data_IF_661942373832
#
_entry.id   IF_661942373832
#
_cell.length_a   1.000
_cell.length_b   1.000
_cell.length_c   1.000
_cell.angle_alpha   90.00
_cell.angle_beta   90.00
_cell.angle_gamma   90.00
#
_symmetry.space_group_name_H-M   'P 1'
#
loop_
_entity.id
_entity.type
_entity.pdbx_description
1 polymer ?
#
# COMPACT_ATOMS: atom_id res chain seq x y z
N UNK A 1 -2.79 33.10 0.85
CA UNK A 1 -3.34 32.15 2.77
C UNK A 1 -4.13 30.65 2.00
N UNK A 2 -4.82 30.77 1.01
CA UNK A 2 -5.65 29.25 0.37
C UNK A 2 -4.44 28.22 -0.31
N UNK A 3 -3.57 29.07 -1.31
CA UNK A 3 -3.08 28.15 -2.22
C UNK A 3 -2.00 27.45 -0.98
N UNK A 4 -1.36 27.95 0.13
CA UNK A 4 -0.53 27.69 1.49
C UNK A 4 -1.41 26.26 1.91
N UNK A 5 -2.53 26.13 2.33
CA UNK A 5 -3.55 25.57 2.80
C UNK A 5 -3.43 23.90 2.31
N UNK A 6 -3.70 24.38 0.11
CA UNK A 6 -3.98 23.42 -0.46
C UNK A 6 -2.07 22.09 -0.21
N UNK A 7 -1.28 23.15 -0.34
CA UNK A 7 -0.11 22.79 -0.56
C UNK A 7 0.58 21.53 0.56
N UNK A 8 -0.11 22.22 1.69
CA UNK A 8 0.88 21.48 3.01
C UNK A 8 -0.55 20.49 3.15
N UNK A 9 -2.04 19.88 2.79
CA UNK A 9 -2.15 19.29 2.60
C UNK A 9 -2.28 18.36 1.60
N UNK A 10 -1.59 18.57 0.74
CA UNK A 10 -1.59 17.88 -0.79
C UNK A 10 -0.11 16.69 -0.48
N UNK A 11 0.90 17.87 -0.13
CA UNK A 11 2.32 17.18 0.93
C UNK A 11 1.98 16.15 1.91
N UNK A 12 0.86 16.28 2.93
CA UNK A 12 0.73 15.68 4.27
C UNK A 12 0.04 14.62 3.50
N UNK A 13 -0.89 14.37 2.30
CA UNK A 13 -1.65 13.45 1.74
C UNK A 13 -0.19 12.18 0.92
N UNK A 14 0.31 13.27 0.26
CA UNK A 14 1.72 12.43 -0.10
C UNK A 14 2.93 11.39 1.05
N UNK A 15 2.61 12.52 2.10
CA UNK A 15 3.94 11.71 2.82
C UNK A 15 3.33 10.70 3.85
N UNK A 16 1.64 10.19 3.88
CA UNK A 16 1.15 9.76 4.44
C UNK A 16 0.69 8.16 3.30
N UNK A 17 0.77 8.52 2.37
CA UNK A 17 0.65 7.07 1.42
C UNK A 17 1.71 6.71 1.45
N UNK A 18 3.18 7.24 1.26
CA UNK A 18 4.63 7.31 1.71
C UNK A 18 4.78 5.88 2.81
N UNK A 19 3.90 6.94 3.79
CA UNK A 19 4.13 6.10 4.76
C UNK A 19 3.45 4.47 5.03
N UNK A 20 2.88 4.53 4.09
CA UNK A 20 1.56 3.64 4.36
C UNK A 20 2.47 1.89 3.73
N UNK A 21 3.06 2.72 2.08
CA UNK A 21 3.41 1.53 1.41
C UNK A 21 4.42 1.10 1.93
N UNK A 22 5.75 2.02 2.59
CA UNK A 22 6.71 1.50 3.09
C UNK A 22 5.95 0.52 4.38
N UNK A 23 5.47 0.68 5.06
CA UNK A 23 4.97 -0.02 6.44
C UNK A 23 3.98 -1.10 5.76
N UNK A 24 3.53 -1.07 4.69
CA UNK A 24 2.85 -2.04 4.37
C UNK A 24 3.93 -3.38 3.65
N UNK A 25 4.87 -2.60 2.91
CA UNK A 25 5.93 -3.40 2.46
C UNK A 25 6.99 -3.86 3.31
N UNK A 26 7.25 -3.75 4.49
CA UNK A 26 8.19 -3.83 5.55
C UNK A 26 7.49 -5.12 6.13
N UNK A 27 5.89 -5.00 6.70
CA UNK A 27 5.10 -6.09 6.91
C UNK A 27 4.80 -7.14 6.41
N UNK A 28 4.73 -7.26 5.51
CA UNK A 28 4.31 -8.26 4.01
C UNK A 28 5.63 -9.23 3.91
N UNK A 29 6.69 -8.41 3.87
CA UNK A 29 7.98 -9.34 3.51
C UNK A 29 8.52 -9.73 4.53
N UNK A 30 8.05 -9.62 6.16
CA UNK A 30 7.99 -10.07 7.55
C UNK A 30 7.41 -10.89 7.42
N UNK A 31 6.43 -11.13 7.41
CA UNK A 31 4.93 -12.10 7.43
C UNK A 31 5.61 -13.17 6.31
N UNK A 32 5.81 -12.87 5.01
CA UNK A 32 6.66 -14.10 4.22
C UNK A 32 7.45 -14.56 4.73
N UNK A 33 8.71 -13.86 4.98
CA UNK A 33 10.03 -14.59 5.87
C UNK A 33 9.49 -15.70 6.73
N UNK A 34 9.04 -14.97 7.54
CA UNK A 34 7.93 -15.91 8.89
C UNK A 34 7.58 -17.26 8.34
N UNK A 35 7.45 -17.37 7.03
CA UNK A 35 7.00 -19.39 6.33
C UNK A 35 8.07 -19.60 5.95
N UNK A 36 9.59 -19.05 5.70
CA UNK A 36 10.27 -20.14 5.33
C UNK A 36 11.48 -20.49 6.50
N UNK A 37 11.99 -21.57 6.67
CA UNK A 37 12.79 -22.68 7.79
C UNK A 37 14.01 -21.56 8.11
N UNK A 38 13.55 -20.65 8.58
CA UNK A 38 14.90 -19.35 9.37
C UNK A 38 15.25 -20.36 11.22
N UNK A 39 15.39 -19.67 11.68
CA UNK A 39 16.10 -19.90 12.53
C UNK A 39 15.25 -19.46 13.86
N UNK A 40 14.69 -19.90 14.22
CA UNK A 40 13.45 -19.05 15.84
C UNK A 40 14.16 -17.85 16.42
N UNK A 41 15.21 -17.86 16.24
CA UNK A 41 15.35 -16.04 16.66
C UNK A 41 15.11 -15.24 15.47
N UNK A 42 15.58 -15.44 14.20
CA UNK A 42 15.65 -14.74 13.24
C UNK A 42 14.32 -14.34 12.54
N UNK A 43 13.39 -15.49 13.13
CA UNK A 43 11.89 -15.42 12.93
C UNK A 43 11.23 -14.74 14.00
N UNK A 44 11.45 -14.75 15.29
CA UNK A 44 10.91 -13.99 16.26
C UNK A 44 11.38 -12.02 16.14
N UNK A 45 12.68 -11.92 15.85
CA UNK A 45 12.91 -10.47 15.43
C UNK A 45 12.56 -9.91 14.35
N UNK A 46 12.08 -10.66 13.21
CA UNK A 46 11.62 -10.43 11.66
C UNK A 46 10.06 -10.32 12.16
N UNK A 47 9.43 -11.08 12.68
CA UNK A 47 7.78 -11.00 13.06
C UNK A 47 7.42 -10.03 14.12
N UNK A 48 8.94 -8.99 14.83
CA UNK A 48 8.62 -8.20 15.47
C UNK A 48 8.60 -6.86 15.02
N UNK A 49 9.67 -6.77 14.00
CA UNK A 49 10.15 -5.36 12.81
C UNK A 49 8.22 -5.85 11.98
N UNK A 50 8.35 -6.99 11.59
CA UNK A 50 7.09 -6.70 11.01
C UNK A 50 5.49 -6.20 11.63
N UNK A 51 5.08 -6.28 12.98
CA UNK A 51 4.21 -6.45 13.82
C UNK A 51 4.03 -5.00 13.85
N UNK A 52 5.47 -4.01 14.14
CA UNK A 52 5.75 -2.52 14.35
C UNK A 52 5.14 -1.88 13.19
N UNK A 53 5.67 -2.40 11.83
CA UNK A 53 5.70 -2.02 10.63
C UNK A 53 3.75 -2.02 10.19
N UNK A 54 3.10 -3.45 10.77
CA UNK A 54 1.78 -3.23 10.82
C UNK A 54 1.24 -2.32 11.13
N UNK A 55 1.20 -1.64 12.68
CA UNK A 55 0.98 -0.82 13.25
C UNK A 55 0.93 0.40 12.40
N UNK A 56 2.29 0.72 12.31
CA UNK A 56 2.66 2.33 11.71
C UNK A 56 1.46 2.23 10.08
N UNK A 57 1.42 1.03 9.58
CA UNK A 57 0.02 0.80 8.18
C UNK A 57 -1.02 0.79 8.63
N UNK A 58 -1.22 0.84 9.71
CA UNK A 58 -3.05 0.79 10.62
C UNK A 58 -2.77 2.46 11.08
N UNK A 59 -2.16 2.84 11.44
CA UNK A 59 -1.86 4.40 11.38
C UNK A 59 -1.99 5.56 10.48
N UNK A 60 -0.90 4.86 9.23
CA UNK A 60 -1.37 5.68 8.51
C UNK A 60 -2.36 5.60 7.68
N UNK A 61 -3.11 4.65 7.92
CA UNK A 61 -4.53 4.33 7.24
C UNK A 61 -5.64 4.62 7.99
N UNK A 62 -5.83 5.02 9.21
CA UNK A 62 -6.51 6.19 10.01
C UNK A 62 -6.15 7.46 9.46
N UNK A 63 -4.88 7.83 9.67
CA UNK A 63 -4.40 9.37 9.15
C UNK A 63 -4.62 9.68 8.01
N UNK A 64 -4.74 8.65 7.13
CA UNK A 64 -5.15 8.89 5.32
C UNK A 64 -6.47 9.52 5.93
N UNK A 65 -7.82 8.54 6.14
CA UNK A 65 -9.19 8.61 6.64
C UNK A 65 -9.35 9.93 6.64
N UNK A 66 -8.63 10.19 8.02
CA UNK A 66 -8.95 11.79 8.57
C UNK A 66 -8.75 12.69 7.70
N UNK A 67 -7.58 12.51 6.65
CA UNK A 67 -7.37 13.65 6.04
C UNK A 67 -8.60 14.18 4.93
N UNK A 68 -8.93 12.38 4.08
CA UNK A 68 -9.84 12.33 3.25
C UNK A 68 -11.33 12.83 3.98
N UNK A 69 -11.39 12.95 5.12
CA UNK A 69 -12.93 13.45 6.15
C UNK A 69 -12.63 15.27 5.90
N UNK A 70 -11.46 15.89 6.08
CA UNK A 70 -10.88 17.30 5.82
C UNK A 70 -11.07 17.59 4.87
N UNK A 71 -10.57 16.98 3.63
CA UNK A 71 -10.86 17.32 2.44
C UNK A 71 -12.40 17.70 2.12
N UNK A 72 -13.10 16.32 2.22
CA UNK A 72 -14.42 15.95 1.76
C UNK A 72 -15.29 17.50 2.36
N UNK A 73 -15.24 17.86 4.24
CA UNK A 73 -15.79 18.19 4.87
C UNK A 73 -15.76 20.19 4.55
N UNK A 74 -14.42 20.58 3.72
CA UNK A 74 -14.17 21.88 3.32
C UNK A 74 -14.67 21.95 1.57
N UNK A 75 -15.16 23.23 1.22
CA UNK A 75 -15.37 23.14 -0.11
C UNK A 75 -14.47 23.08 -0.78
N UNK A 76 -13.38 24.08 -0.25
CA UNK A 76 -12.51 24.81 -1.71
C UNK A 76 -11.43 23.74 -1.63
N UNK A 77 -10.79 22.64 -0.30
CA UNK A 77 -9.85 21.56 -0.67
C UNK A 77 -10.34 20.55 -1.59
N UNK A 78 -12.45 20.54 -1.43
CA UNK A 78 -12.72 19.31 -1.94
C UNK A 78 -13.06 19.51 -3.54
N UNK A 79 -13.30 21.19 -3.97
CA UNK A 79 -13.10 21.66 -5.29
C UNK A 79 -11.37 21.52 -5.78
N UNK A 80 -10.59 22.00 -4.97
CA UNK A 80 -8.81 21.54 -5.42
C UNK A 80 -8.47 20.38 -5.79
N UNK A 81 -8.67 19.42 -4.19
CA UNK A 81 -8.43 17.90 -4.44
C UNK A 81 -8.85 17.10 -4.93
N UNK A 82 -10.60 16.85 -4.90
CA UNK A 82 -11.85 16.67 -5.12
C UNK A 82 -11.67 16.24 -6.72
N UNK A 83 -11.07 16.46 -7.53
CA UNK A 83 -11.13 16.95 -9.30
C UNK A 83 -11.08 15.79 -9.67
N UNK A 84 -11.81 15.76 -10.93
CA UNK A 84 -11.65 14.39 -11.68
C UNK A 84 -10.21 13.66 -11.98
N UNK A 85 -9.26 14.53 -12.02
CA UNK A 85 -7.75 14.33 -12.46
C UNK A 85 -7.38 13.64 -11.01
N UNK A 86 -7.38 13.40 -10.05
CA UNK A 86 -7.11 12.70 -8.99
C UNK A 86 -8.03 11.74 -8.94
N UNK A 87 -9.39 11.97 -9.16
CA UNK A 87 -10.12 10.42 -9.36
C UNK A 87 -9.61 9.75 -10.35
N UNK A 88 -9.11 9.66 -11.61
CA UNK A 88 -8.27 9.27 -12.74
C UNK A 88 -7.72 8.42 -12.66
N UNK A 89 -6.53 9.29 -11.28
CA UNK A 89 -5.44 8.47 -11.19
C UNK A 89 -5.77 7.45 -10.03
N UNK A 90 -6.51 7.75 -9.02
CA UNK A 90 -7.10 6.80 -8.52
C UNK A 90 -7.37 5.47 -8.88
N UNK A 91 -8.33 5.57 -10.19
CA UNK A 91 -8.31 4.64 -11.03
C UNK A 91 -7.85 3.68 -12.05
N UNK A 92 -7.03 4.38 -12.28
CA UNK A 92 -5.63 3.92 -12.86
C UNK A 92 -4.70 2.87 -12.09
N UNK A 93 -4.29 3.89 -10.76
CA UNK A 93 -3.54 3.02 -10.47
C UNK A 93 -4.31 1.72 -9.66
N UNK A 94 -5.84 2.05 -9.22
CA UNK A 94 -6.07 0.50 -9.30
C UNK A 94 -6.35 -0.37 -10.14
N UNK A 95 -6.77 0.15 -11.47
CA UNK A 95 -6.65 -0.69 -12.56
C UNK A 95 -5.23 -1.23 -12.55
N UNK A 96 -4.30 -0.96 -12.45
CA UNK A 96 -2.42 -1.09 -12.96
C UNK A 96 -2.34 -2.35 -11.35
N UNK A 97 -2.97 -2.43 -10.50
CA UNK A 97 -3.13 -3.06 -9.57
C UNK A 97 -3.68 -4.28 -9.76
N UNK A 98 -4.75 -4.16 -10.27
CA UNK A 98 -5.64 -5.60 -10.96
C UNK A 98 -4.98 -6.43 -12.00
N UNK A 99 -4.35 -5.78 -12.76
CA UNK A 99 -3.76 -6.15 -13.59
C UNK A 99 -2.16 -7.02 -13.39
N UNK A 100 -1.85 -6.69 -12.58
CA UNK A 100 -0.19 -7.23 -11.84
C UNK A 100 -0.87 -8.04 -11.21
N UNK A 101 -1.94 -7.80 -10.36
CA UNK A 101 -2.44 -9.31 -9.46
C UNK A 101 -2.76 -10.34 -10.35
N UNK A 102 -3.19 -10.20 -11.52
CA UNK A 102 -3.64 -11.15 -12.69
C UNK A 102 -2.64 -11.69 -13.02
N UNK A 103 -1.63 -11.21 -13.86
CA UNK A 103 -0.04 -11.49 -14.11
C UNK A 103 0.80 -11.97 -12.82
N UNK A 104 0.60 -12.24 -11.65
CA UNK A 104 1.07 -12.51 -10.61
C UNK A 104 0.30 -13.94 -10.55
N UNK A 105 -0.49 -14.06 -10.53
CA UNK A 105 -1.48 -15.39 -10.34
C UNK A 105 -1.15 -16.40 -11.31
N UNK A 106 -1.16 -15.67 -13.11
CA UNK A 106 -0.94 -16.42 -14.14
C UNK A 106 0.76 -17.16 -13.66
N UNK A 107 1.68 -16.30 -13.23
CA UNK A 107 3.11 -16.54 -12.78
C UNK A 107 3.03 -17.38 -11.89
N UNK A 108 2.58 -17.88 -10.64
CA UNK A 108 2.17 -18.51 -9.66
C UNK A 108 1.65 -19.43 -10.37
N UNK A 109 0.94 -20.13 -11.27
CA UNK A 109 -0.20 -21.02 -11.56
C UNK A 109 1.08 -21.75 -12.61
N UNK A 110 1.70 -21.38 -13.10
CA UNK A 110 2.97 -21.76 -14.04
C UNK A 110 4.00 -22.36 -13.58
N UNK A 111 4.25 -21.93 -11.90
CA UNK A 111 5.21 -22.27 -11.32
C UNK A 111 5.45 -23.50 -10.09
N UNK A 112 3.68 -23.56 -9.88
CA UNK A 112 3.24 -24.01 -8.72
C UNK A 112 3.89 -25.40 -8.91
N UNK A 113 3.65 -26.25 -10.58
CA UNK A 113 4.49 -27.45 -10.16
C UNK A 113 5.67 -27.88 -10.19
N UNK A 114 6.65 -26.54 -9.78
CA UNK A 114 8.29 -26.83 -9.31
C UNK A 114 8.29 -26.09 -7.73
N UNK A 115 6.87 -25.28 -7.14
CA UNK A 115 7.06 -24.53 -5.69
C UNK A 115 6.01 -24.79 -5.30
N UNK A 116 6.03 -26.05 -4.21
CA UNK A 116 4.98 -26.11 -3.44
C UNK A 116 4.88 -25.26 -1.63
N UNK A 117 4.40 -24.10 -2.50
CA UNK A 117 4.21 -23.17 -1.19
C UNK A 117 3.01 -23.51 -0.38
N UNK A 118 2.90 -23.27 0.74
CA UNK A 118 0.93 -22.93 1.58
C UNK A 118 0.26 -22.08 1.11
N UNK A 119 -0.92 -22.49 0.83
CA UNK A 119 -1.79 -21.37 0.38
C UNK A 119 -1.94 -20.07 1.27
N UNK A 120 -1.35 -20.10 2.38
CA UNK A 120 -1.31 -18.57 3.03
C UNK A 120 -0.23 -17.86 2.21
N UNK A 121 0.94 -18.55 1.75
CA UNK A 121 2.33 -17.37 1.53
C UNK A 121 1.56 -17.29 -0.11
N UNK A 122 0.41 -17.78 -1.13
CA UNK A 122 0.65 -17.40 -2.25
C UNK A 122 -0.58 -16.17 -1.77
N UNK A 123 -1.55 -16.02 -0.75
CA UNK A 123 -2.14 -15.10 -0.43
C UNK A 123 -1.51 -13.84 -0.26
N UNK A 124 -0.42 -14.07 1.07
CA UNK A 124 0.62 -13.02 1.06
C UNK A 124 0.89 -12.47 0.12
N UNK A 125 1.65 -13.28 -0.91
CA UNK A 125 2.11 -12.39 -2.43
C UNK A 125 1.25 -11.71 -3.20
N UNK A 126 0.00 -11.89 -3.26
CA UNK A 126 -1.01 -11.55 -4.08
C UNK A 126 -1.47 -10.23 -3.51
N UNK A 127 -1.67 -10.44 -2.34
CA UNK A 127 -1.85 -9.29 -1.47
C UNK A 127 -0.70 -8.16 -1.73
N UNK A 128 0.26 -8.34 -1.37
CA UNK A 128 1.51 -7.71 -1.23
C UNK A 128 1.88 -7.10 -2.79
N UNK A 129 1.43 -7.84 -4.23
CA UNK A 129 1.88 -7.00 -5.26
C UNK A 129 0.52 -6.48 -5.61
N UNK A 130 -0.67 -6.39 -5.18
CA UNK A 130 -1.77 -5.91 -5.53
C UNK A 130 -1.58 -4.22 -4.96
N UNK A 131 -1.47 -4.42 -3.44
CA UNK A 131 -1.36 -3.38 -2.91
C UNK A 131 -0.20 -2.43 -3.33
N UNK A 132 1.55 -3.08 -3.45
CA UNK A 132 2.20 -2.19 -3.46
C UNK A 132 2.21 -1.65 -5.02
N UNK A 133 2.07 -2.23 -6.24
CA UNK A 133 1.88 -1.83 -7.16
C UNK A 133 0.68 -0.74 -7.51
N UNK A 134 -0.23 -0.59 -6.51
CA UNK A 134 -1.56 0.34 -6.54
C UNK A 134 -0.74 1.80 -6.13
N UNK A 135 0.07 0.87 -4.71
CA UNK A 135 0.67 2.61 -3.89
C UNK A 135 1.77 3.06 -4.71
N UNK A 136 2.84 2.43 -5.63
CA UNK A 136 4.23 3.10 -6.59
C UNK A 136 3.18 3.82 -7.71
N UNK A 137 1.90 3.06 -8.33
CA UNK A 137 1.42 3.62 -9.27
C UNK A 137 0.97 5.18 -8.79
N UNK A 138 0.47 5.30 -7.31
CA UNK A 138 -0.80 6.38 -7.08
C UNK A 138 0.84 7.47 -6.72
N UNK A 139 2.28 6.92 -6.47
CA UNK A 139 3.65 7.40 -5.42
C UNK A 139 3.85 8.71 -6.81
N UNK A 140 3.96 7.97 -8.30
CA UNK A 140 4.36 7.82 -9.60
C UNK A 140 3.36 9.26 -9.86
N UNK A 141 1.93 9.14 -9.95
CA UNK A 141 0.89 9.91 -10.25
C UNK A 141 0.40 11.01 -9.67
N UNK A 142 0.90 11.21 -8.32
CA UNK A 142 0.56 11.95 -7.49
C UNK A 142 2.34 13.11 -7.52
N UNK A 143 2.99 12.95 -8.19
CA UNK A 143 3.91 13.70 -8.27
C UNK A 143 4.47 14.71 -9.49
#
# INVERSE_FOLDING_TARGET
MEASIIEKTEKARFNVMLLQMISFGIWMIGGILAQFPFDKPVINICGIISAIFGLLFFYGTIKNLLLCREIKNSKELSNALGNEMYKSFDCRARTSGLFSTIICVMFIYLVDDYINFPVKVYCLILLFVAVITVGVHRLVLYK
#
